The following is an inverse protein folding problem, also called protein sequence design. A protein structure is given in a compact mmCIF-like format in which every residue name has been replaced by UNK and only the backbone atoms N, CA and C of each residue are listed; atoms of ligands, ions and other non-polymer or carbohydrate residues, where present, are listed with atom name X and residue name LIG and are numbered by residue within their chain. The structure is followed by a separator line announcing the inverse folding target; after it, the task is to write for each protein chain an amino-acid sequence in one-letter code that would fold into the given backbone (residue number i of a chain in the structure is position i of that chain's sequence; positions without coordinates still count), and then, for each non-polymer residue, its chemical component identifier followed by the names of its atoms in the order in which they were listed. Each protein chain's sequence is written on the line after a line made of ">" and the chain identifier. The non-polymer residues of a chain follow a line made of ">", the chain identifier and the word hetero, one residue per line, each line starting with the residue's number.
data_IF_493484053443
#
_entry.id   IF_493484053443
#
_cell.length_a   1.000
_cell.length_b   1.000
_cell.length_c   1.000
_cell.angle_alpha   90.00
_cell.angle_beta   90.00
_cell.angle_gamma   90.00
#
_symmetry.space_group_name_H-M   'P 1'
#
loop_
_entity.id
_entity.type
_entity.pdbx_description
1 polymer ?
#
# COMPACT_ATOMS: atom_id res chain seq x y z
N UNK A 1 -2.31 33.74 -22.20
CA UNK A 1 -3.36 33.46 -21.64
C UNK A 1 -2.84 32.63 -20.50
N UNK A 2 -3.16 33.31 -19.16
CA UNK A 2 -2.53 32.54 -18.19
C UNK A 2 -3.54 31.64 -17.60
N UNK A 3 -3.28 29.95 -17.24
CA UNK A 3 -3.63 28.99 -16.84
C UNK A 3 -3.71 29.48 -15.67
N UNK A 4 -4.68 30.26 -14.71
CA UNK A 4 -5.38 29.86 -13.77
C UNK A 4 -5.46 28.18 -13.67
N UNK A 5 -4.53 27.30 -13.32
CA UNK A 5 -4.97 26.07 -12.60
C UNK A 5 -5.54 26.21 -11.06
N UNK A 6 -6.97 26.25 -11.01
CA UNK A 6 -7.24 26.04 -9.73
C UNK A 6 -6.40 25.33 -8.63
N UNK A 7 -5.79 25.60 -7.66
CA UNK A 7 -5.01 24.72 -6.80
C UNK A 7 -6.37 23.69 -6.14
N UNK A 8 -6.85 22.97 -6.45
CA UNK A 8 -8.49 22.48 -6.78
C UNK A 8 -8.12 20.87 -7.39
N UNK A 9 -7.64 21.44 -8.54
CA UNK A 9 -7.65 20.10 -10.05
C UNK A 9 -6.14 19.46 -9.97
N UNK A 10 -6.36 17.99 -10.31
CA UNK A 10 -5.40 17.60 -10.20
C UNK A 10 -4.15 18.34 -11.83
N UNK A 11 -3.07 18.27 -11.30
CA UNK A 11 -2.34 18.98 -12.60
C UNK A 11 -2.78 18.24 -13.72
N UNK A 12 -2.47 17.08 -13.68
CA UNK A 12 -2.79 16.33 -15.49
C UNK A 12 -4.03 15.30 -14.82
N UNK A 13 -5.25 14.93 -15.86
CA UNK A 13 -5.65 13.55 -15.73
C UNK A 13 -5.48 12.63 -14.65
N UNK A 14 -5.98 12.21 -14.36
CA UNK A 14 -5.79 11.09 -13.80
C UNK A 14 -6.64 9.87 -14.12
N UNK A 15 -5.04 8.73 -14.62
CA UNK A 15 -6.07 7.87 -15.54
C UNK A 15 -5.66 6.38 -14.65
N UNK A 16 -6.99 5.80 -14.37
CA UNK A 16 -6.82 4.57 -13.18
C UNK A 16 -5.95 3.28 -13.92
N UNK A 17 -5.20 3.03 -13.08
CA UNK A 17 -4.20 2.13 -13.77
C UNK A 17 -4.75 0.58 -14.08
N UNK A 18 -6.30 -0.13 -13.48
CA UNK A 18 -7.33 -0.90 -13.20
C UNK A 18 -7.83 -0.58 -15.00
N UNK A 19 -8.32 0.57 -15.34
CA UNK A 19 -8.59 1.13 -16.51
C UNK A 19 -7.96 1.11 -17.92
N UNK A 20 -6.48 0.88 -17.28
CA UNK A 20 -5.79 1.10 -18.53
C UNK A 20 -5.19 -0.56 -18.82
N UNK A 21 -5.04 -1.47 -17.48
CA UNK A 21 -4.89 -2.83 -17.51
C UNK A 21 -5.88 -3.51 -18.63
N UNK A 22 -7.02 -2.93 -18.86
CA UNK A 22 -7.91 -3.68 -19.19
C UNK A 22 -8.34 -3.35 -20.58
N UNK A 23 -7.21 -2.11 -21.02
CA UNK A 23 -7.38 -1.82 -22.54
C UNK A 23 -6.64 -2.37 -23.54
N UNK A 24 -6.11 -3.29 -23.81
CA UNK A 24 -5.58 -4.47 -24.53
C UNK A 24 -4.24 -3.87 -25.41
N UNK A 25 -3.26 -2.72 -24.82
CA UNK A 25 -2.58 -2.27 -25.03
C UNK A 25 -1.44 -2.96 -25.32
N UNK A 26 -0.62 -2.86 -26.50
CA UNK A 26 0.85 -3.33 -25.97
C UNK A 26 1.99 -3.49 -25.72
N UNK A 27 1.93 -1.47 -24.96
CA UNK A 27 3.15 -1.21 -23.87
C UNK A 27 2.67 -0.61 -23.01
N UNK A 28 3.11 -0.37 -22.11
CA UNK A 28 3.10 0.61 -20.55
C UNK A 28 3.39 2.14 -20.98
N UNK A 29 2.22 3.27 -21.00
CA UNK A 29 2.72 4.23 -20.65
C UNK A 29 4.06 4.92 -20.21
N UNK A 30 4.93 5.61 -20.91
CA UNK A 30 6.49 6.24 -20.60
C UNK A 30 6.08 6.38 -18.95
N UNK A 31 5.44 6.55 -18.78
CA UNK A 31 4.78 7.41 -17.10
C UNK A 31 5.44 6.41 -16.31
N UNK A 32 4.94 5.43 -16.36
CA UNK A 32 4.97 3.88 -15.80
C UNK A 32 6.78 3.12 -15.75
N UNK A 33 7.85 3.78 -16.67
CA UNK A 33 8.47 2.91 -17.07
C UNK A 33 9.35 3.45 -16.28
N UNK A 34 9.63 3.17 -14.96
CA UNK A 34 10.86 3.62 -14.58
C UNK A 34 12.18 4.28 -15.02
N UNK A 35 13.14 5.13 -14.33
CA UNK A 35 15.23 4.97 -14.79
C UNK A 35 15.48 4.04 -15.31
N UNK A 36 16.49 3.64 -16.07
CA UNK A 36 17.20 2.79 -15.60
C UNK A 36 17.87 1.81 -14.59
N UNK A 37 18.35 3.49 -14.12
CA UNK A 37 18.90 2.83 -12.56
C UNK A 37 18.13 2.42 -11.56
N UNK A 38 16.95 2.58 -11.55
CA UNK A 38 15.48 2.36 -10.51
C UNK A 38 14.96 0.33 -11.34
N UNK A 39 15.56 0.20 -12.67
CA UNK A 39 15.21 -1.25 -12.76
C UNK A 39 15.67 -2.05 -12.08
N UNK A 40 15.29 -3.19 -12.24
CA UNK A 40 15.90 -4.82 -11.76
C UNK A 40 17.08 -4.84 -12.49
N UNK A 41 18.38 -5.24 -12.04
CA UNK A 41 19.29 -5.62 -12.68
C UNK A 41 19.42 -6.58 -12.95
N UNK A 42 19.83 -7.69 -13.87
CA UNK A 42 20.70 -8.99 -13.73
C UNK A 42 22.04 -9.24 -13.62
N UNK A 43 22.15 -8.47 -13.05
CA UNK A 43 23.55 -8.35 -13.22
C UNK A 43 24.30 -8.76 -11.09
N UNK A 44 23.01 -8.27 -10.54
CA UNK A 44 23.48 -8.93 -8.98
C UNK A 44 23.52 -10.40 -9.23
N UNK A 45 24.34 -11.26 -9.32
CA UNK A 45 24.84 -12.71 -8.72
C UNK A 45 24.59 -12.50 -7.80
N UNK A 46 23.38 -13.35 -6.92
CA UNK A 46 22.74 -13.28 -5.94
C UNK A 46 23.68 -14.48 -5.60
N UNK A 47 25.34 -14.04 -5.30
CA UNK A 47 25.95 -15.18 -4.68
C UNK A 47 24.80 -15.78 -3.76
N UNK A 48 24.40 -16.97 -3.42
CA UNK A 48 23.68 -17.40 -2.78
C UNK A 48 24.29 -17.10 -0.95
N UNK A 49 24.06 -15.79 -0.93
CA UNK A 49 24.29 -15.51 0.68
C UNK A 49 22.51 -15.56 1.00
N UNK A 50 22.72 -16.73 2.39
CA UNK A 50 21.37 -16.71 2.50
C UNK A 50 20.62 -15.66 3.16
N UNK A 51 20.79 -14.86 3.06
CA UNK A 51 20.48 -13.47 3.81
C UNK A 51 18.83 -13.52 3.47
N UNK A 52 18.35 -14.58 4.29
CA UNK A 52 16.34 -14.34 4.57
C UNK A 52 15.95 -13.07 5.53
N UNK A 53 14.94 -12.74 4.96
CA UNK A 53 14.07 -11.45 5.91
C UNK A 53 13.97 -12.37 7.14
N UNK A 54 14.50 -11.49 8.47
CA UNK A 54 14.24 -12.05 9.99
C UNK A 54 12.85 -12.44 9.98
N UNK A 55 12.36 -13.98 10.62
CA UNK A 55 10.96 -14.38 10.75
C UNK A 55 11.06 -13.87 12.76
N UNK A 56 10.34 -13.68 13.17
CA UNK A 56 10.05 -13.64 14.88
C UNK A 56 8.77 -14.05 15.21
N UNK A 57 9.22 -15.16 15.91
CA UNK A 57 7.63 -15.49 16.63
C UNK A 57 7.30 -14.50 17.85
N UNK A 58 6.30 -13.98 17.70
CA UNK A 58 5.35 -13.08 18.64
C UNK A 58 5.04 -13.75 20.34
N UNK A 59 4.92 -15.29 19.81
CA UNK A 59 4.55 -15.83 20.66
C UNK A 59 5.27 -15.75 22.39
N UNK A 60 6.82 -15.57 22.30
CA UNK A 60 7.59 -15.56 23.29
C UNK A 60 7.33 -14.31 23.70
N UNK A 61 6.88 -12.79 23.19
CA UNK A 61 6.22 -11.47 24.30
C UNK A 61 5.59 -12.51 25.35
N UNK A 62 4.67 -13.03 25.30
CA UNK A 62 4.00 -13.65 25.95
C UNK A 62 3.91 -14.70 27.22
N UNK A 63 5.11 -15.05 26.62
CA UNK A 63 5.70 -16.36 27.57
C UNK A 63 6.19 -15.94 29.06
N UNK A 64 5.61 -17.07 30.28
CA UNK A 64 5.99 -16.64 31.16
C UNK A 64 7.46 -16.86 31.67
N UNK A 65 8.47 -17.62 30.97
CA UNK A 65 9.94 -17.26 31.21
C UNK A 65 10.32 -16.14 30.78
N UNK A 66 10.88 -15.37 31.37
CA UNK A 66 11.29 -14.06 31.32
C UNK A 66 12.97 -14.18 30.30
N UNK A 67 13.51 -15.85 30.04
CA UNK A 67 14.28 -15.32 29.30
C UNK A 67 14.09 -15.66 27.88
N UNK A 68 12.88 -16.33 27.38
CA UNK A 68 12.08 -16.55 26.29
C UNK A 68 11.69 -14.92 25.96
N UNK A 69 11.09 -14.36 26.97
CA UNK A 69 10.31 -13.25 26.74
C UNK A 69 11.85 -12.06 26.34
N UNK A 70 12.63 -12.09 27.18
CA UNK A 70 13.99 -10.94 26.18
C UNK A 70 14.45 -11.88 25.01
N UNK A 71 14.72 -12.56 24.92
CA UNK A 71 14.96 -13.45 23.76
C UNK A 71 14.15 -12.92 21.94
N UNK A 72 12.54 -12.97 22.41
CA UNK A 72 12.17 -12.22 21.53
C UNK A 72 12.40 -10.33 21.31
N UNK A 73 12.34 -10.19 22.47
CA UNK A 73 13.03 -8.88 22.84
C UNK A 73 14.18 -8.46 21.83
N UNK A 74 15.11 -9.05 22.26
CA UNK A 74 16.13 -8.97 21.51
C UNK A 74 16.58 -9.34 19.74
N UNK A 75 15.54 -10.01 19.55
CA UNK A 75 15.88 -10.57 17.82
C UNK A 75 14.55 -9.71 17.36
N UNK A 76 13.79 -8.51 17.88
CA UNK A 76 13.03 -7.85 17.50
C UNK A 76 14.02 -6.43 17.12
N UNK A 77 14.94 -5.98 18.39
CA UNK A 77 15.66 -5.62 18.29
C UNK A 77 17.01 -5.10 17.44
N UNK A 78 17.50 -6.31 16.93
CA UNK A 78 18.39 -6.80 16.07
C UNK A 78 17.89 -6.36 14.02
N UNK A 79 16.46 -7.10 14.19
CA UNK A 79 16.24 -6.70 13.09
C UNK A 79 15.54 -5.49 12.49
N UNK A 80 15.48 -4.86 13.64
CA UNK A 80 15.11 -3.08 13.86
C UNK A 80 16.53 -2.99 13.24
N UNK A 81 17.60 -2.78 13.75
CA UNK A 81 19.12 -2.23 13.86
C UNK A 81 19.51 -2.66 12.76
N UNK A 82 19.94 -3.97 12.28
CA UNK A 82 20.45 -4.82 10.98
C UNK A 82 19.63 -4.56 9.61
N UNK A 83 18.16 -4.68 9.91
CA UNK A 83 17.38 -5.11 8.64
C UNK A 83 16.54 -3.99 8.00
N UNK A 84 15.60 -2.98 9.59
CA UNK A 84 14.80 -1.95 9.38
C UNK A 84 13.45 -3.05 8.59
N UNK A 85 13.60 -4.16 9.09
CA UNK A 85 12.08 -5.10 8.27
C UNK A 85 12.42 -6.48 8.85
N UNK A 86 11.19 -6.98 8.98
CA UNK A 86 10.87 -8.83 9.55
C UNK A 86 9.68 -8.94 9.19
N UNK A 87 9.58 -10.41 9.15
CA UNK A 87 8.45 -10.87 9.44
C UNK A 87 7.85 -11.00 10.37
N UNK A 88 6.98 -11.25 11.02
CA UNK A 88 6.16 -12.17 12.18
C UNK A 88 5.35 -13.15 12.52
N UNK A 89 5.12 -13.94 12.85
CA UNK A 89 4.85 -15.28 13.04
C UNK A 89 3.80 -15.31 14.21
N UNK A 90 3.00 -16.36 14.59
CA UNK A 90 2.01 -16.51 15.91
C UNK A 90 1.70 -14.97 16.76
N UNK A 91 1.78 -14.33 15.71
CA UNK A 91 1.03 -12.69 16.18
C UNK A 91 -0.19 -12.68 16.82
N UNK A 92 -1.39 -13.11 17.01
CA UNK A 92 -2.68 -12.97 17.68
C UNK A 92 -3.49 -12.42 17.19
N UNK A 93 -3.56 -12.35 15.89
CA UNK A 93 -4.38 -11.92 14.50
C UNK A 93 -4.75 -13.43 14.18
N UNK A 94 -6.28 -13.79 14.60
CA UNK A 94 -7.17 -14.68 13.68
C UNK A 94 -6.72 -14.82 12.28
N UNK A 95 -6.59 -16.09 11.34
CA UNK A 95 -6.43 -16.47 9.81
C UNK A 95 -7.48 -15.72 9.27
N UNK A 96 -8.87 -15.96 9.77
CA UNK A 96 -10.16 -16.17 9.31
C UNK A 96 -10.39 -14.42 9.51
N UNK A 97 -9.69 -13.60 10.33
CA UNK A 97 -10.11 -12.30 9.83
C UNK A 97 -8.86 -11.63 9.01
N UNK A 98 -7.76 -12.12 8.64
CA UNK A 98 -7.13 -11.18 7.43
C UNK A 98 -7.68 -11.74 6.77
N UNK A 99 -8.02 -13.07 5.95
CA UNK A 99 -8.73 -13.48 4.74
C UNK A 99 -9.70 -12.94 5.04
N UNK A 100 -10.76 -12.55 5.51
CA UNK A 100 -11.82 -11.60 5.24
C UNK A 100 -11.50 -9.85 5.11
N UNK A 101 -10.57 -9.43 5.88
CA UNK A 101 -9.82 -8.17 5.26
C UNK A 101 -9.50 -8.32 4.24
N UNK A 102 -8.27 -9.28 3.68
CA UNK A 102 -8.43 -9.73 2.30
C UNK A 102 -9.48 -9.29 0.85
N UNK A 103 -10.50 -10.41 1.45
CA UNK A 103 -11.77 -10.58 0.71
C UNK A 103 -12.73 -9.27 0.72
N UNK A 104 -12.57 -8.27 1.58
CA UNK A 104 -12.90 -7.40 1.51
C UNK A 104 -12.47 -5.99 0.89
N UNK A 105 -11.59 -5.88 0.45
CA UNK A 105 -11.24 -5.06 -0.45
C UNK A 105 -11.12 -5.46 -1.80
N UNK A 106 -10.76 -6.99 -1.79
CA UNK A 106 -10.66 -7.16 -2.98
C UNK A 106 -12.50 -7.19 -3.59
N UNK A 107 -13.34 -7.22 -3.17
CA UNK A 107 -14.64 -7.41 -4.02
C UNK A 107 -14.58 -5.52 -3.94
N UNK A 108 -14.64 -4.63 -3.24
CA UNK A 108 -14.28 -3.09 -3.15
C UNK A 108 -13.94 -3.22 -4.69
N UNK A 109 -12.15 -3.52 -4.75
CA UNK A 109 -11.77 -3.29 -6.09
C UNK A 109 -12.16 -4.15 -6.83
N UNK A 110 -13.31 -5.05 -7.24
CA UNK A 110 -13.68 -5.53 -8.38
C UNK A 110 -15.29 -4.47 -8.83
N UNK A 111 -15.45 -3.58 -7.94
CA UNK A 111 -16.52 -2.88 -7.99
C UNK A 111 -16.87 -2.18 -9.23
N UNK A 112 -17.93 -1.00 -9.83
CA UNK A 112 -18.14 -0.97 -11.02
C UNK A 112 -16.76 0.56 -10.95
N UNK A 113 -15.85 1.28 -11.62
CA UNK A 113 -14.74 2.09 -11.39
C UNK A 113 -15.76 3.71 -11.05
N UNK A 114 -16.95 3.68 -11.62
CA UNK A 114 -17.88 4.65 -11.18
C UNK A 114 -17.87 4.79 -9.36
N UNK A 115 -18.07 3.90 -9.06
CA UNK A 115 -18.38 3.60 -7.85
C UNK A 115 -17.25 3.79 -6.60
N UNK A 116 -16.12 3.07 -7.28
CA UNK A 116 -14.99 3.22 -6.82
C UNK A 116 -14.69 4.81 -6.66
N UNK A 117 -14.76 5.28 -7.73
CA UNK A 117 -14.17 7.09 -7.93
C UNK A 117 -15.24 8.00 -7.09
N UNK A 118 -16.52 7.57 -6.87
CA UNK A 118 -17.19 8.25 -5.82
C UNK A 118 -16.04 8.69 -4.59
N UNK A 119 -15.43 7.62 -3.96
CA UNK A 119 -14.42 7.93 -2.90
C UNK A 119 -12.91 8.30 -3.31
N UNK A 120 -12.50 9.03 -4.61
CA UNK A 120 -11.75 9.70 -4.87
C UNK A 120 -11.08 10.29 -4.29
N UNK A 121 -9.54 9.90 -4.30
CA UNK A 121 -8.61 11.37 -3.51
C UNK A 121 -8.48 12.64 -4.13
N UNK A 122 -8.06 13.50 -3.82
CA UNK A 122 -7.42 15.03 -4.40
C UNK A 122 -6.27 15.35 -4.31
N UNK A 123 -5.85 16.72 -4.88
CA UNK A 123 -4.71 17.05 -4.73
C UNK A 123 -4.53 17.56 -3.55
N UNK A 124 -5.76 17.95 -2.81
CA UNK A 124 -5.38 18.15 -0.90
C UNK A 124 -5.37 17.07 -0.61
N UNK A 125 -5.72 15.78 -0.31
CA UNK A 125 -6.18 14.72 0.46
C UNK A 125 -5.19 13.29 -0.15
N UNK A 126 -4.92 12.33 0.42
CA UNK A 126 -4.60 10.96 -0.29
C UNK A 126 -5.39 10.57 0.21
N UNK A 127 -6.32 10.35 1.17
CA UNK A 127 -7.41 10.28 1.44
C UNK A 127 -8.69 9.47 0.58
N UNK A 128 -9.10 7.97 0.33
CA UNK A 128 -10.10 7.41 -0.81
C UNK A 128 -9.31 6.74 -1.79
N UNK A 129 -10.24 6.55 -2.86
CA UNK A 129 -9.10 6.08 -3.86
C UNK A 129 -8.51 6.69 -4.82
N UNK A 130 -7.02 5.93 -5.12
CA UNK A 130 -6.14 7.07 -5.44
C UNK A 130 -5.33 5.78 -6.73
N UNK A 131 -4.63 6.63 -7.68
CA UNK A 131 -4.00 6.02 -8.57
C UNK A 131 -2.65 7.07 -8.95
N UNK A 132 -2.04 7.63 -8.36
CA UNK A 132 -0.59 8.36 -7.93
C UNK A 132 -0.40 8.84 -6.73
N UNK A 133 0.13 9.15 -6.28
CA UNK A 133 1.13 9.56 -5.56
C UNK A 133 1.10 11.27 -5.67
N UNK A 134 1.25 12.29 -4.98
CA UNK A 134 1.68 13.21 -4.83
C UNK A 134 1.24 14.21 -6.55
N UNK A 135 1.60 15.50 -6.56
CA UNK A 135 1.14 16.70 -7.20
C UNK A 135 1.65 17.05 -8.60
N UNK A 136 3.14 16.34 -8.19
CA UNK A 136 4.52 17.13 -9.58
C UNK A 136 3.53 16.73 -10.55
N UNK A 137 3.62 17.83 -11.68
CA UNK A 137 3.71 17.17 -13.35
C UNK A 137 4.55 16.28 -13.48
N UNK A 138 4.49 15.15 -14.35
CA UNK A 138 5.29 14.98 -15.07
C UNK A 138 6.14 13.87 -14.12
N UNK A 139 5.31 13.51 -13.29
CA UNK A 139 6.11 12.36 -11.85
C UNK A 139 5.85 10.60 -12.82
N UNK A 140 7.03 10.59 -12.54
CA UNK A 140 7.19 8.99 -12.63
C UNK A 140 5.72 8.45 -12.26
N UNK A 141 5.36 7.55 -12.55
CA UNK A 141 4.06 6.69 -11.94
C UNK A 141 4.04 5.72 -11.40
N UNK A 142 3.60 4.59 -10.56
CA UNK A 142 3.73 3.72 -9.72
C UNK A 142 2.31 2.82 -10.74
N UNK A 143 2.99 1.41 -11.00
CA UNK A 143 1.54 0.54 -11.48
C UNK A 143 0.78 0.25 -11.15
N UNK A 144 0.06 1.06 -10.10
CA UNK A 144 -1.27 0.63 -9.22
C UNK A 144 -2.35 1.68 -9.03
N UNK A 145 -3.16 1.14 -8.24
CA UNK A 145 -4.38 1.84 -7.57
C UNK A 145 -4.59 1.11 -6.49
N UNK A 146 -4.82 2.39 -5.38
CA UNK A 146 -4.81 2.16 -3.97
C UNK A 146 -6.27 2.97 -3.01
N UNK A 147 -5.97 2.49 -2.40
CA UNK A 147 -6.89 2.68 -1.13
C UNK A 147 -6.16 3.85 -0.01
N UNK A 148 -6.47 5.01 0.38
CA UNK A 148 -6.01 5.30 2.08
C UNK A 148 -7.09 5.68 2.60
N UNK A 149 -6.94 5.65 4.24
CA UNK A 149 -7.94 5.96 4.77
C UNK A 149 -7.06 5.92 6.44
N UNK A 150 -7.92 7.00 6.83
CA UNK A 150 -7.69 7.36 8.21
C UNK A 150 -8.69 6.70 9.33
N UNK A 151 -7.91 5.54 10.23
CA UNK A 151 -8.46 5.01 10.81
C UNK A 151 -8.42 5.76 12.24
N UNK A 152 -6.94 5.86 12.70
CA UNK A 152 -6.99 6.61 14.27
C UNK A 152 -5.99 7.82 13.82
N UNK A 153 -5.89 8.61 14.58
CA UNK A 153 -7.22 9.33 15.69
C UNK A 153 -8.65 9.48 15.10
N UNK A 154 -9.80 9.14 15.81
CA UNK A 154 -11.21 9.21 15.23
C UNK A 154 -11.08 10.75 14.74
N UNK A 155 -10.41 12.31 15.44
CA UNK A 155 -10.67 13.25 14.53
C UNK A 155 -10.09 13.23 13.34
N UNK A 156 -9.23 12.12 13.19
CA UNK A 156 -8.59 12.48 11.25
C UNK A 156 -9.78 11.08 10.56
N UNK A 157 -10.71 10.78 11.35
CA UNK A 157 -11.89 9.64 10.27
C UNK A 157 -13.03 10.50 9.72
N UNK A 158 -12.85 10.91 8.29
CA UNK A 158 -13.53 11.34 7.63
C UNK A 158 -14.70 9.13 6.94
N UNK A 159 -15.54 9.94 7.53
CA UNK A 159 -16.81 8.91 7.31
C UNK A 159 -17.19 8.85 5.70
N UNK A 160 -16.99 10.31 5.10
CA UNK A 160 -17.60 10.16 3.81
C UNK A 160 -16.35 9.29 2.85
N UNK A 161 -15.15 9.44 3.52
CA UNK A 161 -13.80 8.46 2.83
C UNK A 161 -14.20 6.87 3.26
N UNK A 162 -15.02 6.14 3.85
CA UNK A 162 -14.90 5.04 4.19
C UNK A 162 -16.06 4.30 2.84
N UNK A 163 -15.99 3.28 2.06
CA UNK A 163 -17.04 2.90 1.34
C UNK A 163 -18.16 2.19 2.29
N UNK A 164 -19.08 2.55 1.35
CA UNK A 164 -20.37 2.02 1.68
C UNK A 164 -20.68 0.06 1.24
N UNK A 165 -20.02 0.19 0.14
CA UNK A 165 -19.66 -1.30 -0.57
C UNK A 165 -18.55 -1.97 -0.40
N UNK A 166 -17.97 -3.17 0.05
CA UNK A 166 -18.87 -3.85 0.82
C UNK A 166 -19.28 -3.35 2.36
N UNK A 167 -20.61 -4.01 2.75
CA UNK A 167 -20.83 -3.90 4.05
C UNK A 167 -19.54 -3.96 4.63
N UNK A 168 -18.75 -4.61 5.07
CA UNK A 168 -17.77 -4.96 5.65
C UNK A 168 -16.68 -3.88 5.63
N UNK A 169 -16.68 -3.12 4.71
CA UNK A 169 -15.43 -2.01 4.49
C UNK A 169 -15.61 -0.97 5.89
N UNK A 170 -16.87 -1.41 6.47
CA UNK A 170 -16.90 -0.04 7.88
C UNK A 170 -17.41 -0.71 9.53
#
# INVERSE_FOLDING_TARGET
>A
MINNSSPQDWPEPIIRVQSLSQTCIDSIPQRYIKPLSDRPSKNTSFETTNFNIPIIDLKGLYSIDPNEKASTFKQISEACNEWGFFQIVNHGVSHDLMDLAKETWREFFHLPMEVKQQYSNSPKTYEGYGSRLGVKKGAILDWSDYYYLHYLPLSLKDYNKWPAQPPSCR
#
